data_IF_204527882460
#
_entry.id   IF_204527882460
#
_cell.length_a   1.000
_cell.length_b   1.000
_cell.length_c   1.000
_cell.angle_alpha   90.00
_cell.angle_beta   90.00
_cell.angle_gamma   90.00
#
_symmetry.space_group_name_H-M   'P 1'
#
loop_
_entity.id
_entity.type
_entity.pdbx_description
1 polymer ?
#
# COMPACT_ATOMS: atom_id res chain seq x y z
N UNK A 1 7.41 -10.38 6.26
CA UNK A 1 6.79 -9.07 6.98
C UNK A 1 7.03 -8.19 6.37
N UNK A 2 6.20 -6.93 6.34
CA UNK A 2 6.47 -5.76 6.28
C UNK A 2 6.61 -4.68 7.05
N UNK A 3 7.14 -3.96 7.51
CA UNK A 3 7.63 -3.20 7.90
C UNK A 3 7.79 -2.06 8.10
N UNK A 4 6.83 -1.13 8.49
CA UNK A 4 6.15 0.63 8.44
C UNK A 4 6.40 1.37 9.87
N UNK A 5 7.30 2.79 9.04
CA UNK A 5 7.15 4.01 10.15
C UNK A 5 5.32 3.87 10.80
N UNK A 6 5.16 4.48 11.47
CA UNK A 6 3.33 4.89 12.44
C UNK A 6 3.25 6.21 11.35
N UNK A 7 4.27 7.02 10.58
CA UNK A 7 3.95 7.88 10.14
C UNK A 7 3.50 7.63 8.29
N UNK A 8 4.15 6.35 7.82
CA UNK A 8 3.54 6.09 6.33
C UNK A 8 2.15 5.15 6.95
N UNK A 9 2.10 4.98 7.81
CA UNK A 9 0.20 4.40 8.35
C UNK A 9 -0.82 5.21 8.41
N UNK A 10 -0.53 6.59 9.08
CA UNK A 10 -0.98 7.54 9.13
C UNK A 10 -1.19 8.01 7.67
N UNK A 11 -0.43 7.89 6.68
CA UNK A 11 -0.13 8.96 5.18
C UNK A 11 -0.98 8.02 4.50
N UNK A 12 -1.08 7.15 4.53
CA UNK A 12 -1.90 5.99 3.79
C UNK A 12 -3.63 6.05 4.77
N UNK A 13 -3.77 6.24 5.89
CA UNK A 13 -5.01 6.09 6.71
C UNK A 13 -5.68 7.78 6.36
N UNK A 14 -4.68 8.67 5.82
CA UNK A 14 -5.51 9.90 5.69
C UNK A 14 -5.67 10.38 4.19
N UNK A 15 -4.92 9.59 3.66
CA UNK A 15 -5.31 9.33 1.92
C UNK A 15 -6.30 8.81 1.88
N UNK A 16 -6.82 7.82 2.78
CA UNK A 16 -8.00 7.31 2.14
C UNK A 16 -9.35 7.45 2.41
N UNK A 17 -8.94 8.46 4.30
CA UNK A 17 -9.93 9.27 4.18
C UNK A 17 -10.92 10.36 3.85
N UNK A 18 -9.28 11.12 2.78
CA UNK A 18 -9.65 12.18 1.87
C UNK A 18 -10.00 12.04 0.76
N UNK A 19 -10.17 10.66 0.03
CA UNK A 19 -10.82 10.31 -0.82
C UNK A 19 -12.09 9.64 -0.38
N UNK A 20 -12.18 9.04 0.23
CA UNK A 20 -13.45 8.89 0.53
C UNK A 20 -14.85 9.36 -0.16
N UNK A 21 -15.96 8.55 -0.78
CA UNK A 21 -16.15 7.82 -0.86
C UNK A 21 -15.58 6.40 -2.14
N UNK A 22 -14.63 7.37 -2.70
CA UNK A 22 -13.85 6.66 -3.44
C UNK A 22 -12.18 5.75 -2.76
N UNK A 23 -12.45 4.85 -3.82
CA UNK A 23 -10.48 3.69 -2.56
C UNK A 23 -9.53 5.29 -3.18
N UNK A 24 -8.68 4.93 -2.40
CA UNK A 24 -7.32 5.95 -2.72
C UNK A 24 -6.76 4.67 -3.20
N UNK A 25 -5.42 4.90 -3.91
CA UNK A 25 -4.65 3.93 -3.81
C UNK A 25 -2.62 4.54 -4.22
N UNK A 26 -1.61 3.59 -4.08
CA UNK A 26 -0.07 4.51 -4.17
C UNK A 26 0.75 2.95 -4.02
N UNK A 27 1.96 3.87 -4.24
CA UNK A 27 3.07 2.99 -3.92
C UNK A 27 3.75 2.99 -3.14
N UNK A 28 4.24 1.55 -2.44
CA UNK A 28 5.48 1.72 -1.19
C UNK A 28 6.89 1.48 -2.04
N UNK A 29 7.33 2.54 -1.45
CA UNK A 29 8.46 2.72 -1.59
C UNK A 29 9.08 1.99 -0.36
N UNK A 30 10.91 1.45 -0.71
CA UNK A 30 11.46 0.88 0.09
C UNK A 30 12.49 0.05 -0.56
N UNK A 31 12.83 -1.38 0.51
CA UNK A 31 13.74 -2.36 0.33
C UNK A 31 13.48 -3.65 0.04
N UNK A 32 13.91 -4.79 -0.42
CA UNK A 32 13.95 -5.93 -0.33
C UNK A 32 14.68 -6.19 0.78
N UNK A 33 14.93 -6.98 2.21
CA UNK A 33 15.48 -7.53 3.23
C UNK A 33 15.60 -8.70 2.81
N UNK A 34 17.09 -9.04 2.98
CA UNK A 34 17.84 -10.85 3.10
C UNK A 34 16.80 -11.66 3.14
N UNK A 35 16.22 -11.45 4.20
CA UNK A 35 15.09 -12.37 4.64
C UNK A 35 13.87 -12.89 3.52
N UNK A 36 13.63 -11.87 2.50
CA UNK A 36 12.38 -11.72 2.13
C UNK A 36 11.09 -10.87 2.73
N UNK A 37 11.87 -10.08 4.01
CA UNK A 37 10.62 -8.84 4.53
C UNK A 37 10.52 -7.63 3.79
N UNK A 38 10.23 -7.19 3.82
CA UNK A 38 10.05 -5.38 2.98
C UNK A 38 9.93 -4.50 4.41
N UNK A 39 11.12 -3.44 4.00
CA UNK A 39 10.78 -1.98 4.51
C UNK A 39 10.06 -1.00 3.48
N UNK A 40 9.15 -0.49 4.33
CA UNK A 40 8.67 0.87 3.80
C UNK A 40 9.62 2.09 4.44
N UNK A 41 10.00 2.44 3.27
CA UNK A 41 10.90 4.05 3.76
C UNK A 41 10.02 5.07 2.68
N UNK A 42 9.13 4.99 2.31
CA UNK A 42 8.35 5.92 1.58
C UNK A 42 6.53 5.59 0.94
N UNK A 43 5.86 6.24 1.52
CA UNK A 43 4.65 6.23 1.00
C UNK A 43 4.66 7.18 -0.79
N UNK A 44 3.69 7.10 -2.05
CA UNK A 44 3.83 7.42 -3.42
C UNK A 44 2.64 7.40 -3.35
N UNK A 45 1.60 8.81 -2.94
CA UNK A 45 0.00 8.36 -3.70
C UNK A 45 -0.10 8.88 -4.87
N UNK A 46 -0.98 7.87 -5.59
CA UNK A 46 -1.33 8.30 -6.77
C UNK A 46 -2.39 8.57 -7.20
N UNK A 47 -3.37 8.95 -7.91
CA UNK A 47 -4.57 9.38 -7.77
C UNK A 47 -5.21 7.96 -8.91
N UNK A 48 -6.27 7.83 -8.23
CA UNK A 48 -7.15 6.59 -8.51
C UNK A 48 -7.69 7.23 -10.28
N UNK A 49 -6.79 6.70 -11.24
CA UNK A 49 -7.49 6.79 -12.60
C UNK A 49 -8.59 6.09 -13.18
N UNK A 50 -9.35 5.15 -12.63
CA UNK A 50 -11.11 4.79 -13.14
C UNK A 50 -11.99 5.47 -13.19
N UNK A 51 -13.05 5.43 -13.91
CA UNK A 51 -14.38 6.24 -14.02
C UNK A 51 -15.27 6.50 -12.51
N UNK A 52 -15.50 7.61 -12.49
CA UNK A 52 -16.29 7.94 -11.04
C UNK A 52 -16.99 6.94 -10.66
N UNK A 53 -17.55 6.24 -11.64
CA UNK A 53 -18.82 5.17 -11.14
C UNK A 53 -18.05 4.17 -10.68
N UNK A 54 -16.88 4.04 -10.91
CA UNK A 54 -15.91 2.58 -10.44
C UNK A 54 -15.42 2.73 -9.31
N UNK A 55 -14.69 4.02 -9.12
CA UNK A 55 -13.65 4.42 -8.09
C UNK A 55 -14.20 3.94 -6.70
N UNK A 56 -15.42 4.14 -6.31
CA UNK A 56 -15.96 3.80 -5.15
C UNK A 56 -15.28 2.27 -4.49
N UNK A 57 -15.29 1.24 -5.03
CA UNK A 57 -14.66 0.17 -5.07
C UNK A 57 -13.51 -0.44 -5.90
N UNK A 58 -13.23 0.31 -6.90
CA UNK A 58 -12.08 -0.75 -7.74
C UNK A 58 -10.83 0.90 -7.94
N UNK A 59 -9.96 0.83 -8.67
CA UNK A 59 -8.77 2.06 -8.41
C UNK A 59 -7.98 1.45 -9.62
N UNK A 60 -7.39 2.70 -10.15
CA UNK A 60 -6.18 2.01 -11.15
C UNK A 60 -5.37 3.06 -11.28
N UNK A 61 -4.22 2.24 -11.26
CA UNK A 61 -2.67 3.19 -11.48
C UNK A 61 -2.28 3.22 -12.80
N UNK A 62 -2.06 3.97 -13.84
CA UNK A 62 -1.80 4.31 -15.03
C UNK A 62 -0.08 3.53 -15.45
N UNK A 63 0.07 2.95 -16.67
CA UNK A 63 1.62 2.54 -16.76
C UNK A 63 2.29 3.86 -16.38
N UNK A 64 2.14 4.74 -17.05
CA UNK A 64 2.81 6.41 -16.90
C UNK A 64 3.15 6.08 -15.38
N UNK A 65 2.25 6.50 -14.59
CA UNK A 65 2.49 6.38 -13.17
C UNK A 65 3.04 5.58 -12.27
N UNK A 66 2.83 4.68 -12.61
CA UNK A 66 3.63 3.45 -12.61
C UNK A 66 5.46 3.17 -12.68
N UNK A 67 5.46 3.86 -13.83
CA UNK A 67 6.96 4.02 -14.40
C UNK A 67 7.58 5.23 -13.98
N UNK A 68 6.63 6.36 -13.46
CA UNK A 68 7.30 7.37 -12.87
C UNK A 68 7.62 7.04 -11.33
N UNK A 69 7.20 6.39 -10.91
CA UNK A 69 7.11 5.84 -9.33
C UNK A 69 8.14 5.28 -9.17
N UNK A 70 8.58 4.56 -10.33
CA UNK A 70 9.52 3.23 -10.15
C UNK A 70 11.38 4.42 -10.88
N UNK A 71 10.92 5.08 -11.26
CA UNK A 71 11.96 6.20 -11.70
C UNK A 71 12.66 7.22 -10.26
N UNK A 72 11.07 7.54 -9.53
CA UNK A 72 10.97 8.08 -8.53
C UNK A 72 12.42 7.29 -7.24
N UNK A 73 11.55 6.24 -7.30
CA UNK A 73 12.16 5.43 -6.48
C UNK A 73 13.61 4.92 -6.50
N UNK A 74 13.91 4.76 -8.06
CA UNK A 74 15.78 4.40 -8.23
C UNK A 74 16.06 5.85 -8.17
N UNK A 75 15.82 6.30 -8.27
CA UNK A 75 16.70 7.66 -7.86
C UNK A 75 16.99 8.08 -6.92
N UNK A 76 16.31 7.26 -5.86
CA UNK A 76 16.15 7.59 -4.26
C UNK A 76 17.26 6.41 -3.80
N UNK A 77 17.30 5.68 -4.19
CA UNK A 77 17.80 4.35 -4.05
C UNK A 77 16.59 3.16 -3.53
N UNK A 78 15.69 3.24 -4.29
CA UNK A 78 14.75 2.67 -3.36
C UNK A 78 13.88 1.91 -4.24
N UNK A 79 13.10 1.06 -3.69
CA UNK A 79 12.25 -0.07 -4.90
C UNK A 79 10.65 0.06 -4.56
N UNK A 80 10.13 -0.29 -5.86
CA UNK A 80 8.70 -0.92 -5.45
C UNK A 80 8.27 -1.75 -4.30
N UNK A 81 8.18 -1.83 -3.35
CA UNK A 81 7.95 -3.30 -2.38
C UNK A 81 6.83 -3.29 -2.68
N UNK A 82 5.55 -2.38 -2.35
CA UNK A 82 3.87 -2.58 -2.75
C UNK A 82 3.07 -1.83 -3.03
N UNK A 83 1.60 -2.00 -2.90
CA UNK A 83 1.01 -1.12 -2.89
C UNK A 83 0.01 -0.82 -2.00
N UNK A 84 -0.71 0.11 -1.91
CA UNK A 84 -1.64 0.39 -0.97
C UNK A 84 -3.07 0.85 -1.84
N UNK A 85 -3.85 0.53 -1.01
CA UNK A 85 -5.63 0.85 -1.26
C UNK A 85 -6.52 1.40 -0.38
N UNK A 86 -7.17 1.86 -0.68
CA UNK A 86 -8.36 1.99 0.52
C UNK A 86 -9.87 0.76 0.44
N UNK A 87 -10.53 0.48 1.28
CA UNK A 87 -11.74 -0.12 0.96
C UNK A 87 -13.07 0.81 1.40
N UNK A 88 -13.48 1.83 1.03
CA UNK A 88 -14.44 2.85 1.76
C UNK A 88 -16.14 1.53 2.08
N UNK A 89 -15.98 1.73 3.41
CA UNK A 89 -17.29 1.05 4.17
C UNK A 89 -17.09 -0.74 3.67
N UNK A 90 -16.19 -1.43 3.60
CA UNK A 90 -15.95 -2.22 3.60
C UNK A 90 -14.60 -2.85 4.56
N UNK A 91 -14.05 -4.13 4.74
CA UNK A 91 -13.40 -5.01 5.39
C UNK A 91 -11.91 -4.71 4.75
N UNK A 92 -10.71 -4.88 5.21
CA UNK A 92 -9.35 -4.45 4.54
C UNK A 92 -8.75 -5.67 4.09
N UNK A 93 -9.58 -6.37 3.04
CA UNK A 93 -9.58 -7.91 2.73
C UNK A 93 -9.30 -7.56 1.34
N UNK A 94 -8.57 -8.28 0.40
CA UNK A 94 -8.59 -8.22 -0.92
C UNK A 94 -9.93 -8.73 -1.72
N UNK A 95 -10.17 -8.19 -2.77
CA UNK A 95 -11.39 -8.43 -3.24
C UNK A 95 -11.58 -9.42 -4.25
N UNK A 96 -12.16 -9.81 -5.52
CA UNK A 96 -11.97 -10.45 -6.36
C UNK A 96 -11.44 -9.95 -7.15
N UNK A 97 -11.98 -8.61 -7.60
CA UNK A 97 -10.80 -7.28 -8.43
C UNK A 97 -9.35 -7.59 -7.90
N UNK A 98 -9.29 -7.33 -6.54
CA UNK A 98 -7.82 -7.50 -6.44
C UNK A 98 -7.24 -8.60 -6.85
N UNK A 99 -7.70 -9.75 -6.80
CA UNK A 99 -6.72 -10.66 -6.90
C UNK A 99 -6.78 -10.78 -8.37
N UNK A 100 -7.51 -10.56 -9.15
CA UNK A 100 -7.32 -10.50 -10.69
C UNK A 100 -6.57 -9.64 -11.24
N UNK A 101 -6.07 -8.80 -10.23
CA UNK A 101 -5.22 -7.26 -11.12
C UNK A 101 -3.96 -7.81 -9.68
N UNK A 102 -3.49 -8.42 -9.23
CA UNK A 102 -2.20 -8.38 -8.39
C UNK A 102 -0.94 -9.01 -9.08
N UNK A 103 -0.07 -9.03 -8.50
CA UNK A 103 0.87 -9.70 -8.87
C UNK A 103 1.77 -10.31 -7.77
N UNK A 104 2.31 -11.64 -7.81
CA UNK A 104 3.48 -11.98 -6.67
C UNK A 104 4.37 -10.81 -6.24
N UNK A 105 5.27 -11.38 -5.21
CA UNK A 105 5.91 -10.32 -4.99
C UNK A 105 6.28 -9.32 -4.26
N UNK A 106 5.12 -8.07 -4.34
CA UNK A 106 4.85 -7.35 -3.89
C UNK A 106 3.86 -7.40 -2.97
N UNK A 107 3.87 -6.84 -1.55
CA UNK A 107 2.69 -6.65 -0.29
C UNK A 107 2.16 -5.52 -0.89
N UNK A 108 0.58 -5.93 -0.50
CA UNK A 108 -0.45 -4.99 -0.50
C UNK A 108 -1.70 -4.88 0.51
N UNK A 109 -1.40 -3.74 0.91
CA UNK A 109 -1.52 -3.04 2.19
C UNK A 109 -3.09 -2.06 1.59
N UNK A 110 -3.56 -2.88 2.76
CA UNK A 110 -5.57 -2.00 2.34
C UNK A 110 -6.03 -1.65 3.40
N UNK A 111 -6.33 -0.54 3.64
CA UNK A 111 -6.91 0.14 4.84
C UNK A 111 -8.57 0.49 4.24
N UNK A 112 -8.93 0.14 5.15
CA UNK A 112 -10.68 -0.20 5.49
C UNK A 112 -10.86 1.46 6.00
N UNK A 113 -12.09 2.16 5.83
CA UNK A 113 -12.76 3.41 5.66
C UNK A 113 -14.07 3.52 5.88
N UNK A 114 -14.45 3.20 6.98
CA UNK A 114 -16.36 3.29 7.74
C UNK A 114 -16.49 4.92 7.69
N UNK A 115 -17.55 5.35 6.77
CA UNK A 115 -17.94 6.46 6.72
C UNK A 115 -16.81 7.75 7.26
N UNK A 116 -15.95 7.73 6.44
CA UNK A 116 -14.50 8.52 6.25
C UNK A 116 -13.81 8.55 7.02
N UNK A 117 -13.61 6.92 8.32
CA UNK A 117 -12.79 7.01 9.50
C UNK A 117 -11.73 6.28 8.97
N UNK A 118 -10.77 5.97 9.06
CA UNK A 118 -10.07 4.53 8.70
C UNK A 118 -10.00 3.96 10.41
N UNK A 119 -10.36 2.78 9.76
CA UNK A 119 -10.37 1.73 11.03
C UNK A 119 -9.53 0.46 10.87
N UNK A 120 -9.21 -0.30 10.00
CA UNK A 120 -8.36 -1.27 9.99
C UNK A 120 -7.36 -1.04 8.90
N UNK A 121 -5.87 -1.48 9.25
CA UNK A 121 -5.08 -1.92 8.18
C UNK A 121 -4.35 -2.83 7.88
N UNK A 122 -4.13 -3.36 6.99
CA UNK A 122 -3.76 -5.29 6.95
C UNK A 122 -3.00 -5.35 5.69
N UNK A 123 -2.00 -5.92 5.29
CA UNK A 123 -0.92 -6.50 4.52
C UNK A 123 -1.35 -8.06 3.97
N UNK A 124 -1.23 -8.08 2.79
CA UNK A 124 -1.39 -9.24 1.80
C UNK A 124 -0.02 -9.41 0.78
N UNK A 125 0.10 -11.00 0.86
CA UNK A 125 0.72 -11.13 -0.27
C UNK A 125 0.06 -12.35 -1.44
N UNK A 126 0.54 -11.81 -2.38
CA UNK A 126 -0.38 -12.72 -3.57
C UNK A 126 0.41 -14.51 -3.44
N UNK A 127 0.16 -15.54 -3.33
CA UNK A 127 0.72 -17.04 -3.83
C UNK A 127 1.44 -17.00 -4.94
N UNK A 128 2.35 -17.55 -4.58
CA UNK A 128 2.98 -17.72 -6.34
C UNK A 128 2.40 -18.63 -7.39
N UNK A 129 1.55 -18.80 -7.46
CA UNK A 129 0.23 -19.44 -8.36
C UNK A 129 -1.06 -18.82 -8.52
N UNK A 130 -1.15 -17.90 -7.87
CA UNK A 130 -2.23 -16.87 -7.99
C UNK A 130 -3.41 -16.96 -7.55
N UNK A 131 -3.81 -18.14 -6.32
CA UNK A 131 -4.76 -18.58 -6.43
C UNK A 131 -5.73 -18.22 -5.66
N UNK A 132 -4.68 -17.30 -4.33
CA UNK A 132 -4.74 -16.59 -3.34
C UNK A 132 -4.46 -15.54 -2.39
N UNK A 133 -5.09 -14.68 -1.94
CA UNK A 133 -3.92 -13.77 -0.74
C UNK A 133 -3.94 -14.64 0.34
N UNK A 134 -2.53 -14.13 0.82
CA UNK A 134 -2.20 -15.07 2.34
C UNK A 134 -2.06 -13.55 3.02
N UNK A 135 -2.49 -13.28 4.42
CA UNK A 135 -2.62 -12.45 5.22
C UNK A 135 -0.89 -11.95 5.59
N UNK A 136 -0.21 -11.54 5.74
CA UNK A 136 1.18 -10.96 5.50
C UNK A 136 0.97 -10.28 7.15
N UNK A 137 2.13 -10.48 8.26
CA UNK A 137 2.14 -10.07 9.02
C UNK A 137 2.99 -8.56 8.94
N UNK A 138 2.72 -7.67 9.37
CA UNK A 138 2.41 -5.92 9.77
C UNK A 138 3.58 -5.58 10.87
N UNK A 139 4.46 -4.83 11.29
CA UNK A 139 5.27 -4.34 12.18
C UNK A 139 5.47 -3.04 12.08
N UNK A 140 5.00 -2.00 12.81
CA UNK A 140 5.19 -0.97 13.30
C UNK A 140 6.16 -0.35 13.76
N UNK A 141 7.09 0.12 13.58
CA UNK A 141 8.52 0.51 13.68
C UNK A 141 8.58 2.11 14.32
N UNK A 142 9.08 2.00 15.39
CA UNK A 142 9.51 3.65 16.04
C UNK A 142 10.79 3.69 15.53
N UNK A 143 11.12 4.24 14.34
CA UNK A 143 12.56 4.55 13.67
C UNK A 143 12.68 6.24 14.30
N UNK A 144 11.89 6.72 14.61
CA UNK A 144 12.67 8.05 14.53
C UNK A 144 13.45 8.16 15.70
N UNK A 145 13.00 7.03 17.33
CA UNK A 145 13.84 7.29 17.97
C UNK A 145 15.14 6.76 17.50
N UNK A 146 15.10 5.42 16.85
CA UNK A 146 16.49 5.12 16.33
C UNK A 146 17.72 5.22 15.26
N UNK A 147 17.13 6.26 14.52
CA UNK A 147 17.58 7.45 14.02
C UNK A 147 18.04 8.71 14.97
N UNK A 148 17.28 9.11 15.88
CA UNK A 148 17.81 9.81 17.24
C UNK A 148 19.11 9.46 17.70
N UNK A 149 19.20 8.20 18.34
CA UNK A 149 20.50 7.37 18.66
C UNK A 149 21.43 7.41 17.91
N UNK A 150 21.45 7.31 16.81
CA UNK A 150 22.86 7.20 15.95
C UNK A 150 23.30 8.76 15.77
N UNK A 151 23.26 9.74 16.22
CA UNK A 151 23.23 10.88 16.37
C UNK A 151 24.19 10.82 17.61
#
# INVERSE_FOLDING_TARGET
MIKLLAEHIAAIEKHGERDYPHECCGLLLGEFLENGDRRVKQTYPISNAREEEAKRNRFLIRPEELISGERYARAHELEVVGFYHSHPDCEARPSQYDLDHAWPTYSYVIVSVHQQCADQLRSWKLEPDRSRFNAEELSVLIQRAEATELL
#
